data_IF_701873104242
#
_entry.id   IF_701873104242
#
_cell.length_a   1.000
_cell.length_b   1.000
_cell.length_c   1.000
_cell.angle_alpha   90.00
_cell.angle_beta   90.00
_cell.angle_gamma   90.00
#
_symmetry.space_group_name_H-M   'P 1'
#
loop_
_entity.id
_entity.type
_entity.pdbx_description
1 polymer ?
#
# COMPACT_ATOMS: atom_id res chain seq x y z
N UNK A 1 17.29 -27.54 31.75
CA UNK A 1 17.00 -26.95 30.66
C UNK A 1 16.96 -25.79 31.47
N UNK A 2 17.39 -25.07 31.92
CA UNK A 2 17.16 -23.89 32.80
C UNK A 2 18.74 -22.85 32.82
N UNK A 3 18.85 -21.47 31.94
CA UNK A 3 19.64 -20.84 31.44
C UNK A 3 19.37 -20.09 30.09
N UNK A 4 18.65 -19.43 30.14
CA UNK A 4 18.22 -18.69 28.59
C UNK A 4 17.70 -17.28 29.02
N UNK A 5 17.19 -16.84 30.51
CA UNK A 5 16.86 -15.47 30.89
C UNK A 5 17.85 -14.71 31.42
N UNK A 6 18.68 -15.28 32.24
CA UNK A 6 19.91 -14.37 32.69
C UNK A 6 20.73 -13.87 31.81
N UNK A 7 20.83 -14.28 30.52
CA UNK A 7 21.57 -13.00 29.53
C UNK A 7 20.90 -11.98 28.90
N UNK A 8 19.21 -11.83 29.03
CA UNK A 8 18.65 -10.65 28.65
C UNK A 8 19.31 -9.48 29.34
N UNK A 9 19.62 -8.17 28.02
CA UNK A 9 20.11 -7.11 28.66
C UNK A 9 19.29 -5.75 27.77
N UNK A 10 19.31 -5.06 28.06
CA UNK A 10 18.79 -3.59 27.61
C UNK A 10 19.60 -2.66 27.94
N UNK A 11 19.80 -1.91 26.57
CA UNK A 11 20.32 -0.31 26.43
C UNK A 11 19.57 0.82 26.23
N UNK A 12 19.96 1.93 27.03
CA UNK A 12 18.85 2.87 26.92
C UNK A 12 19.66 3.44 25.70
N UNK A 13 18.84 4.15 24.88
CA UNK A 13 19.22 4.88 23.53
C UNK A 13 18.31 6.11 23.80
N UNK A 14 19.04 7.27 23.11
CA UNK A 14 18.07 8.70 22.92
C UNK A 14 17.49 8.45 22.12
N UNK A 15 16.57 8.86 21.57
CA UNK A 15 15.99 9.34 20.08
C UNK A 15 16.02 10.89 19.68
N UNK A 16 15.96 11.31 18.31
CA UNK A 16 15.68 12.37 17.92
C UNK A 16 14.55 13.33 18.78
N UNK A 17 13.50 12.59 19.21
CA UNK A 17 12.50 13.43 19.85
C UNK A 17 13.02 12.82 21.45
N UNK A 18 13.07 14.52 22.14
CA UNK A 18 13.50 14.04 23.56
C UNK A 18 12.03 13.74 24.54
N UNK A 19 11.20 13.68 24.45
CA UNK A 19 9.67 12.92 24.89
C UNK A 19 9.73 11.66 24.77
N UNK A 20 11.03 10.83 23.76
CA UNK A 20 10.91 9.46 23.33
C UNK A 20 12.25 9.01 24.00
N UNK A 21 12.40 7.78 24.87
CA UNK A 21 13.35 6.65 24.92
C UNK A 21 13.04 5.68 24.53
N UNK A 22 14.32 4.77 23.74
CA UNK A 22 14.50 3.64 23.32
C UNK A 22 15.48 2.69 24.12
N UNK A 23 14.91 1.35 24.67
CA UNK A 23 15.31 0.51 25.55
C UNK A 23 15.29 -0.94 24.43
N UNK A 24 16.33 -1.04 23.83
CA UNK A 24 16.56 -1.95 23.09
C UNK A 24 17.58 -3.17 23.70
N UNK A 25 16.78 -4.23 23.42
CA UNK A 25 17.10 -5.49 24.19
C UNK A 25 18.40 -6.37 22.86
N UNK A 26 18.99 -7.27 23.40
CA UNK A 26 20.36 -8.15 22.63
C UNK A 26 19.77 -9.30 22.02
N UNK A 27 17.94 -9.47 22.04
CA UNK A 27 17.55 -10.30 21.44
C UNK A 27 16.25 -9.84 21.03
N UNK A 28 15.29 -10.75 20.16
CA UNK A 28 14.42 -10.54 19.94
C UNK A 28 13.22 -10.43 21.02
N UNK A 29 12.24 -9.54 21.32
CA UNK A 29 10.99 -9.73 22.27
C UNK A 29 9.76 -9.98 21.56
N UNK A 30 9.45 -9.80 20.94
CA UNK A 30 8.56 -9.75 19.89
C UNK A 30 8.20 -10.24 18.33
N UNK A 31 7.02 -10.63 17.88
CA UNK A 31 7.13 -10.19 16.21
C UNK A 31 6.11 -9.42 15.99
N UNK A 32 6.33 -8.61 15.26
CA UNK A 32 5.78 -7.38 14.73
C UNK A 32 6.43 -6.12 15.69
N UNK A 33 5.52 -5.15 15.37
CA UNK A 33 5.09 -3.37 16.38
C UNK A 33 3.95 -3.69 16.62
N UNK A 34 4.32 -3.04 17.57
CA UNK A 34 2.82 -2.52 18.74
C UNK A 34 2.69 -1.13 18.93
N UNK A 35 2.27 -0.57 19.34
CA UNK A 35 1.44 0.73 19.63
C UNK A 35 0.24 0.61 20.44
N UNK A 36 0.70 1.58 21.80
CA UNK A 36 -0.56 1.43 23.13
C UNK A 36 -0.54 3.13 23.53
N UNK A 37 -2.16 3.49 23.26
CA UNK A 37 -1.97 5.26 23.27
C UNK A 37 -2.44 5.34 24.58
N UNK A 38 -3.05 4.04 25.38
CA UNK A 38 -3.10 4.20 26.98
C UNK A 38 -3.46 2.77 27.60
N UNK A 39 -3.90 2.52 28.39
CA UNK A 39 -4.01 1.19 29.12
C UNK A 39 -5.39 0.02 28.26
N UNK A 40 -6.04 1.08 28.74
CA UNK A 40 -7.37 -0.04 27.99
C UNK A 40 -7.07 -1.07 26.27
N UNK A 41 -6.44 0.12 25.75
CA UNK A 41 -5.35 -0.54 24.57
C UNK A 41 -4.78 -1.89 25.07
N UNK A 42 -3.60 -1.55 26.15
CA UNK A 42 -2.96 -2.52 26.41
C UNK A 42 -3.16 -4.26 27.36
N UNK A 43 -5.10 -4.14 26.81
CA UNK A 43 -5.58 -5.41 27.65
C UNK A 43 -4.85 -6.79 27.62
N UNK A 44 -4.21 -6.76 25.97
CA UNK A 44 -3.91 -7.92 26.07
C UNK A 44 -2.21 -7.93 25.72
N UNK A 45 -1.72 -6.60 26.64
CA UNK A 45 -0.15 -6.75 26.51
C UNK A 45 0.23 -6.06 27.87
N UNK A 46 0.61 -7.35 28.50
CA UNK A 46 0.92 -6.84 30.12
C UNK A 46 1.96 -6.54 30.21
N UNK A 47 3.23 -6.15 29.79
CA UNK A 47 4.14 -5.36 29.75
C UNK A 47 3.76 -4.11 29.52
N UNK A 48 2.79 -3.73 28.63
CA UNK A 48 2.68 -2.19 28.39
C UNK A 48 1.92 -2.02 29.18
N UNK A 49 0.46 -2.77 29.52
CA UNK A 49 -0.09 -2.55 30.96
C UNK A 49 0.80 -2.24 32.17
N UNK A 50 1.51 -2.74 32.60
CA UNK A 50 2.61 -2.29 33.91
C UNK A 50 3.15 -1.01 33.41
N UNK A 51 3.65 -0.61 32.14
CA UNK A 51 4.23 0.84 32.02
C UNK A 51 3.04 1.50 31.99
N UNK A 52 1.81 1.51 31.88
CA UNK A 52 1.20 2.60 31.76
C UNK A 52 0.81 3.13 33.51
N UNK A 53 0.84 1.85 34.65
CA UNK A 53 0.92 2.81 36.16
C UNK A 53 2.04 3.60 36.33
N UNK A 54 2.94 3.56 35.84
CA UNK A 54 4.02 4.80 35.65
C UNK A 54 3.14 6.47 34.69
N UNK A 55 2.92 7.23 35.90
CA UNK A 55 2.02 8.04 35.98
C UNK A 55 2.47 8.93 34.32
N UNK A 56 3.95 9.18 34.49
CA UNK A 56 4.40 10.12 33.27
C UNK A 56 4.82 9.49 31.90
N UNK A 57 3.73 7.93 31.83
CA UNK A 57 3.93 6.64 30.19
C UNK A 57 2.96 7.99 29.58
N UNK A 58 3.10 8.22 28.72
CA UNK A 58 1.78 8.55 27.69
C UNK A 58 1.32 7.72 26.33
N UNK A 59 2.76 6.71 25.89
CA UNK A 59 2.74 5.92 25.22
C UNK A 59 4.08 5.29 25.27
N UNK A 60 3.53 3.35 24.58
CA UNK A 60 4.32 2.04 25.03
C UNK A 60 4.65 1.61 23.44
N UNK A 61 5.39 1.56 22.78
CA UNK A 61 5.89 1.12 21.74
C UNK A 61 6.73 -0.31 22.11
N UNK A 62 6.44 -1.69 21.52
CA UNK A 62 6.81 -2.73 21.11
C UNK A 62 7.07 -3.61 19.88
N UNK A 63 8.53 -3.51 19.54
CA UNK A 63 8.49 -3.66 18.03
C UNK A 63 10.25 -4.49 18.12
N UNK A 64 9.87 -5.53 17.86
CA UNK A 64 11.48 -6.88 17.48
C UNK A 64 11.70 -6.80 18.63
N UNK A 65 13.29 -5.79 18.69
CA UNK A 65 14.35 -5.80 19.93
C UNK A 65 14.01 -4.96 20.89
N UNK A 66 13.15 -3.88 20.62
CA UNK A 66 13.13 -2.76 21.67
C UNK A 66 11.79 -2.66 22.48
N UNK A 67 11.55 -1.54 23.14
CA UNK A 67 10.51 -0.75 23.54
C UNK A 67 10.53 0.51 23.81
N UNK A 68 10.20 1.30 23.27
CA UNK A 68 10.04 2.84 23.27
C UNK A 68 8.73 3.18 24.04
N UNK A 69 9.39 4.47 24.66
CA UNK A 69 8.43 5.14 25.56
C UNK A 69 8.33 6.62 25.51
N UNK A 70 6.95 7.01 25.15
CA UNK A 70 6.52 8.39 24.84
C UNK A 70 6.55 8.65 26.52
N UNK A 71 7.06 9.81 26.77
CA UNK A 71 6.13 10.57 28.14
C UNK A 71 5.05 11.66 28.41
N UNK A 72 4.94 12.40 29.45
CA UNK A 72 4.37 13.29 29.69
C UNK A 72 5.44 14.23 30.10
N UNK A 73 4.80 15.44 29.71
CA UNK A 73 6.30 16.67 29.97
C UNK A 73 6.03 17.01 31.63
N UNK A 74 5.90 15.94 32.14
CA UNK A 74 6.27 16.09 34.12
C UNK A 74 7.26 15.63 34.76
N UNK A 75 8.18 14.79 33.76
CA UNK A 75 8.98 14.75 34.03
C UNK A 75 10.08 14.64 32.79
N UNK A 76 11.22 14.55 33.51
CA UNK A 76 13.20 14.56 32.42
C UNK A 76 12.97 12.88 32.27
N UNK A 77 13.25 12.56 31.45
CA UNK A 77 13.77 11.05 31.29
C UNK A 77 15.25 10.87 31.45
N UNK A 78 15.89 12.04 31.76
CA UNK A 78 17.32 11.98 32.96
C UNK A 78 17.64 11.63 34.04
N UNK A 79 15.76 11.70 34.62
CA UNK A 79 15.68 11.65 36.05
C UNK A 79 15.16 9.98 36.16
N UNK A 80 14.64 9.11 35.44
CA UNK A 80 13.62 7.90 35.44
C UNK A 80 14.19 7.27 34.48
N UNK A 81 15.21 7.72 33.36
CA UNK A 81 14.93 6.34 32.54
C UNK A 81 15.94 5.03 33.01
N UNK A 82 16.78 5.04 33.53
CA UNK A 82 17.74 4.09 34.49
C UNK A 82 16.67 2.83 35.36
N UNK A 83 15.52 3.89 36.38
CA UNK A 83 14.64 3.02 36.97
C UNK A 83 14.00 2.02 36.22
N UNK A 84 13.17 2.80 35.31
CA UNK A 84 12.29 2.55 33.81
C UNK A 84 13.24 0.80 33.68
N UNK A 85 14.15 1.47 32.97
CA UNK A 85 15.10 0.29 32.22
C UNK A 85 15.44 -0.77 33.20
N UNK A 86 15.01 -0.86 34.15
CA UNK A 86 15.35 -1.60 35.40
C UNK A 86 14.26 -2.47 35.64
N UNK A 87 13.06 -1.50 35.50
CA UNK A 87 11.93 -2.45 35.72
C UNK A 87 11.65 -3.02 34.77
N UNK A 88 11.85 -2.46 33.60
CA UNK A 88 11.43 -3.24 32.03
C UNK A 88 12.37 -4.55 31.97
N UNK A 89 13.85 -4.41 32.32
CA UNK A 89 14.54 -5.56 32.27
C UNK A 89 14.12 -6.63 33.53
N UNK A 90 13.62 -6.47 34.71
CA UNK A 90 12.92 -7.52 35.75
C UNK A 90 11.69 -8.20 35.12
N UNK A 91 11.30 -6.91 34.48
CA UNK A 91 9.88 -7.54 33.75
C UNK A 91 10.19 -9.34 32.62
N UNK A 92 10.83 -8.56 31.77
CA UNK A 92 11.42 -9.58 30.76
C UNK A 92 12.53 -10.83 31.11
N UNK A 93 13.16 -10.60 32.15
CA UNK A 93 14.30 -11.66 33.02
C UNK A 93 12.88 -12.87 33.66
N UNK A 94 11.76 -12.03 33.85
CA UNK A 94 10.83 -12.84 34.87
C UNK A 94 9.72 -14.32 33.92
N UNK A 95 10.19 -14.05 32.85
CA UNK A 95 9.22 -14.75 32.46
C UNK A 95 8.17 -14.47 31.77
N UNK A 96 7.14 -13.81 32.15
CA UNK A 96 6.39 -13.14 32.03
C UNK A 96 5.71 -12.82 30.64
N UNK A 97 4.72 -13.13 30.11
CA UNK A 97 3.91 -12.66 28.72
C UNK A 97 4.56 -10.86 28.42
N UNK A 98 4.86 -10.35 27.59
CA UNK A 98 4.80 -9.13 27.12
C UNK A 98 3.68 -9.29 26.08
N UNK A 99 2.79 -10.37 25.44
CA UNK A 99 1.66 -10.71 24.48
C UNK A 99 0.66 -11.29 24.70
N UNK A 100 0.01 -11.49 25.10
CA UNK A 100 -1.30 -12.34 24.68
C UNK A 100 -2.10 -12.54 23.68
N UNK A 101 -1.75 -13.42 23.22
CA UNK A 101 -2.87 -13.86 22.15
C UNK A 101 -2.46 -12.38 20.78
N UNK A 102 -3.51 -12.37 20.29
CA UNK A 102 -3.48 -11.04 19.63
C UNK A 102 -3.47 -9.98 20.43
N UNK A 103 -2.68 -9.69 20.76
CA UNK A 103 -2.27 -7.94 21.37
C UNK A 103 -2.42 -7.04 20.96
N UNK A 104 -3.05 -6.40 20.20
CA UNK A 104 -3.09 -4.93 19.67
C UNK A 104 -2.85 -5.45 18.30
N UNK A 105 -3.48 -4.34 17.50
CA UNK A 105 -2.64 -4.13 15.97
C UNK A 105 -1.31 -3.95 16.28
N UNK A 106 -0.81 -5.05 14.90
CA UNK A 106 0.68 -4.67 15.27
C UNK A 106 0.54 -3.25 14.22
N UNK A 107 1.54 -2.54 14.67
CA UNK A 107 2.26 -1.33 14.33
C UNK A 107 2.62 -2.16 12.73
N UNK A 108 2.49 -1.81 11.81
CA UNK A 108 2.44 -2.37 10.31
C UNK A 108 3.80 -0.90 10.17
N UNK A 109 4.72 -1.27 9.51
CA UNK A 109 5.99 -0.49 8.89
C UNK A 109 4.96 1.06 8.99
N UNK A 110 5.72 1.58 9.07
CA UNK A 110 5.26 2.83 9.15
C UNK A 110 5.14 3.31 7.74
N UNK A 111 3.67 3.78 7.47
CA UNK A 111 2.92 3.97 5.80
C UNK A 111 3.72 5.18 5.66
N UNK A 112 4.52 5.14 4.09
CA UNK A 112 4.74 6.11 3.12
C UNK A 112 3.89 5.91 1.88
N UNK A 113 3.98 7.09 1.69
CA UNK A 113 3.51 7.59 0.23
C UNK A 113 4.07 8.57 -0.39
N UNK A 114 4.75 8.50 -1.46
CA UNK A 114 5.40 9.18 -2.15
C UNK A 114 4.67 9.26 -3.99
N UNK A 115 4.89 10.27 -4.13
CA UNK A 115 3.29 10.83 -5.85
C UNK A 115 5.26 10.49 -6.95
N UNK A 116 4.42 9.87 -7.94
CA UNK A 116 5.43 10.28 -9.23
C UNK A 116 4.12 11.01 -10.32
N UNK A 117 4.82 11.70 -11.57
CA UNK A 117 4.21 12.54 -12.57
C UNK A 117 4.50 11.59 -13.45
N UNK A 118 3.22 11.61 -14.15
CA UNK A 118 2.71 10.42 -15.25
C UNK A 118 3.01 11.17 -16.89
N UNK A 119 3.19 10.65 -18.09
CA UNK A 119 2.79 11.35 -19.10
C UNK A 119 1.94 11.94 -19.32
N UNK A 120 0.72 11.23 -18.50
CA UNK A 120 -0.23 12.38 -18.74
C UNK A 120 -0.57 13.19 -17.46
N UNK A 121 -0.72 14.59 -18.44
CA UNK A 121 -0.55 15.51 -17.71
C UNK A 121 -1.99 15.73 -16.18
N UNK A 122 -2.86 15.16 -16.55
CA UNK A 122 -4.25 14.81 -15.93
C UNK A 122 -4.41 13.93 -14.71
N UNK A 123 -2.62 13.43 -14.61
CA UNK A 123 -3.13 12.05 -13.60
C UNK A 123 -1.45 12.18 -12.73
N UNK A 124 -2.06 11.58 -11.37
CA UNK A 124 -1.06 11.53 -10.35
C UNK A 124 -1.02 10.40 -9.96
N UNK A 125 0.26 9.91 -9.57
CA UNK A 125 0.16 8.35 -9.54
C UNK A 125 1.23 8.53 -7.79
N UNK A 126 0.81 7.91 -6.96
CA UNK A 126 1.15 8.21 -5.22
C UNK A 126 0.92 6.57 -5.55
N UNK A 127 2.13 6.03 -5.16
CA UNK A 127 3.17 4.91 -4.48
C UNK A 127 3.16 4.81 -3.15
N UNK A 128 2.72 3.13 -2.44
CA UNK A 128 3.10 3.08 -1.17
C UNK A 128 3.99 2.21 -1.02
N UNK A 129 4.67 2.03 0.56
CA UNK A 129 5.25 1.29 0.52
C UNK A 129 4.57 -0.36 0.98
N UNK A 130 3.82 -0.27 1.04
CA UNK A 130 3.03 -1.66 1.12
C UNK A 130 1.61 -2.28 -0.52
N UNK A 131 1.30 -3.33 -0.57
CA UNK A 131 0.61 -3.79 -1.34
C UNK A 131 -1.39 -3.50 -1.29
N UNK A 132 -1.76 -2.47 -2.01
CA UNK A 132 -3.16 -2.07 -1.55
C UNK A 132 -4.32 -2.92 -2.12
N UNK A 133 -3.90 -3.42 -3.35
CA UNK A 133 -4.78 -4.42 -4.42
C UNK A 133 -4.05 -5.67 -5.12
N UNK A 134 -4.89 -6.31 -4.77
CA UNK A 134 -4.46 -8.07 -5.56
C UNK A 134 -4.70 -7.99 -7.24
N UNK A 135 -5.52 -7.16 -7.57
CA UNK A 135 -5.69 -6.59 -8.92
C UNK A 135 -6.27 -5.25 -9.48
N UNK A 136 -5.71 -5.50 -10.76
CA UNK A 136 -6.24 -4.15 -11.38
C UNK A 136 -7.58 -3.43 -11.11
N UNK A 137 -8.12 -1.99 -10.44
CA UNK A 137 -9.09 -1.48 -10.24
C UNK A 137 -9.68 -0.27 -10.60
N UNK A 138 -10.38 0.31 -11.07
CA UNK A 138 -10.07 1.37 -11.43
C UNK A 138 -11.93 2.19 -11.58
N UNK A 139 -12.35 3.06 -11.13
CA UNK A 139 -13.33 3.97 -10.86
C UNK A 139 -13.54 5.05 -11.44
N UNK A 140 -14.47 4.96 -12.47
CA UNK A 140 -15.12 6.29 -13.12
C UNK A 140 -15.88 7.10 -12.49
N UNK A 141 -16.67 6.80 -11.41
CA UNK A 141 -17.98 7.57 -10.77
C UNK A 141 -17.75 7.62 -9.27
N UNK A 142 -18.38 8.10 -8.59
CA UNK A 142 -19.00 7.50 -6.85
C UNK A 142 -19.90 6.25 -6.80
N UNK A 143 -20.60 6.25 -7.91
CA UNK A 143 -21.55 5.40 -7.85
C UNK A 143 -21.11 4.07 -8.58
N UNK A 144 -19.91 3.89 -9.13
CA UNK A 144 -19.07 2.65 -9.23
C UNK A 144 -18.42 2.20 -7.99
N UNK A 145 -18.20 3.12 -7.30
CA UNK A 145 -17.31 3.15 -6.29
C UNK A 145 -17.59 2.88 -4.84
N UNK A 146 -19.32 2.31 -4.49
CA UNK A 146 -20.01 1.91 -3.18
C UNK A 146 -18.90 0.58 -2.49
N UNK A 147 -18.53 -0.43 -3.07
CA UNK A 147 -17.86 -1.44 -2.52
C UNK A 147 -16.62 -1.14 -2.41
N UNK A 148 -15.70 0.40 -2.42
CA UNK A 148 -14.41 0.68 -2.51
C UNK A 148 -14.88 1.70 -1.86
N UNK A 149 -14.47 1.93 -0.73
CA UNK A 149 -14.34 2.88 0.65
C UNK A 149 -13.47 3.82 0.32
N UNK A 150 -12.49 4.01 0.03
CA UNK A 150 -11.16 4.56 -0.27
C UNK A 150 -11.40 5.12 -1.82
N UNK A 151 -12.17 5.07 -3.00
CA UNK A 151 -12.28 5.33 -3.98
C UNK A 151 -13.50 6.39 -3.33
N UNK A 152 -14.52 6.01 -2.90
CA UNK A 152 -15.59 6.59 -2.66
C UNK A 152 -15.28 7.99 -2.19
N UNK A 153 -14.23 7.81 -1.09
CA UNK A 153 -14.30 8.94 -0.04
C UNK A 153 -12.99 10.24 -1.04
N UNK A 154 -12.17 9.50 -1.71
CA UNK A 154 -11.27 9.96 -2.44
C UNK A 154 -12.01 11.08 -3.67
N UNK A 155 -13.58 10.47 -4.10
CA UNK A 155 -13.99 11.15 -5.29
C UNK A 155 -14.87 12.02 -4.53
N UNK A 156 -15.36 12.13 -2.92
CA UNK A 156 -16.44 12.60 -2.53
C UNK A 156 -15.57 14.19 -1.71
N UNK A 157 -14.49 13.80 -1.04
CA UNK A 157 -14.16 14.73 -0.33
C UNK A 157 -13.35 15.55 -1.27
N UNK A 158 -12.72 15.30 -2.63
CA UNK A 158 -11.88 16.17 -3.14
C UNK A 158 -12.64 16.08 -4.42
N UNK A 159 -13.69 16.80 -4.61
CA UNK A 159 -14.51 17.04 -6.17
C UNK A 159 -13.66 17.50 -8.00
N UNK A 160 -12.39 17.55 -7.67
CA UNK A 160 -11.60 17.77 -8.31
C UNK A 160 -11.25 16.38 -9.23
N UNK A 161 -11.19 15.12 -8.24
CA UNK A 161 -10.87 14.28 -9.05
C UNK A 161 -11.42 13.72 -9.54
N UNK A 162 -12.05 12.91 -10.83
CA UNK A 162 -12.69 12.56 -11.39
C UNK A 162 -12.21 10.76 -11.64
N UNK A 163 -11.30 10.52 -11.80
CA UNK A 163 -11.31 8.82 -11.76
C UNK A 163 -9.98 8.20 -10.70
N UNK A 164 -10.67 6.86 -9.72
CA UNK A 164 -9.44 6.33 -9.33
C UNK A 164 -9.35 5.12 -9.64
N UNK A 165 -7.92 4.90 -10.08
CA UNK A 165 -7.57 3.35 -10.40
C UNK A 165 -6.36 3.15 -8.85
N UNK A 166 -6.71 1.58 -8.85
CA UNK A 166 -5.47 1.02 -8.05
C UNK A 166 -5.11 0.17 -8.83
N UNK A 167 -3.45 -0.36 -8.61
CA UNK A 167 -2.94 -1.50 -9.17
C UNK A 167 -1.66 -1.54 -8.01
N UNK A 168 -1.36 -2.89 -7.79
CA UNK A 168 -0.73 -3.90 -6.49
C UNK A 168 -0.21 -2.40 -5.44
N UNK A 169 0.64 -1.84 -5.70
CA UNK A 169 0.94 -0.38 -4.06
C UNK A 169 0.92 1.08 -4.49
N UNK A 170 0.26 1.38 -5.73
CA UNK A 170 -0.32 2.53 -6.15
C UNK A 170 -1.43 3.03 -6.63
N UNK A 171 -1.81 4.14 -6.86
CA UNK A 171 -2.82 4.79 -6.30
C UNK A 171 -2.97 5.72 -7.68
N UNK A 172 -3.81 5.70 -8.78
CA UNK A 172 -3.45 6.68 -9.99
C UNK A 172 -4.53 7.61 -9.83
N UNK A 173 -4.42 9.07 -9.27
CA UNK A 173 -5.63 10.02 -9.49
C UNK A 173 -5.76 11.15 -10.83
N UNK A 174 -6.78 10.73 -11.53
CA UNK A 174 -7.17 11.15 -12.63
C UNK A 174 -8.02 12.51 -12.01
N UNK A 175 -7.49 13.96 -12.33
CA UNK A 175 -7.96 15.31 -12.13
C UNK A 175 -8.73 15.91 -13.12
N UNK A 176 -10.14 16.81 -12.90
CA UNK A 176 -10.91 17.41 -13.74
C UNK A 176 -10.16 18.73 -13.59
N UNK A 177 -10.69 19.55 -14.58
CA UNK A 177 -10.51 20.84 -14.00
C UNK A 177 -8.65 21.81 -14.60
N UNK A 178 -8.78 22.73 -13.78
CA UNK A 178 -7.80 23.71 -13.86
C UNK A 178 -6.87 23.37 -12.73
N UNK A 179 -7.25 23.03 -11.89
CA UNK A 179 -6.38 22.75 -10.49
C UNK A 179 -4.98 22.02 -10.82
N UNK A 180 -3.41 22.89 -10.44
CA UNK A 180 -2.68 22.82 -10.75
C UNK A 180 -1.93 21.57 -9.64
N UNK A 181 -1.32 20.53 -9.84
CA UNK A 181 -1.05 19.40 -9.27
C UNK A 181 -0.25 20.29 -7.57
N UNK A 182 0.65 21.09 -8.23
CA UNK A 182 1.27 21.49 -7.29
C UNK A 182 0.59 21.70 -5.68
N UNK A 183 -0.49 22.50 -6.23
CA UNK A 183 -1.62 23.27 -5.27
C UNK A 183 -2.22 21.72 -4.16
N UNK A 184 -2.33 20.57 -5.00
CA UNK A 184 -3.39 19.82 -4.08
C UNK A 184 -2.47 18.40 -3.85
N UNK A 185 -1.69 18.08 -4.04
CA UNK A 185 -0.25 16.65 -4.12
C UNK A 185 -0.41 16.77 -2.47
N UNK A 186 0.34 17.63 -2.13
CA UNK A 186 0.38 17.44 -1.11
C UNK A 186 -0.75 16.88 -0.01
N UNK A 187 -1.92 17.69 0.23
CA UNK A 187 -2.76 17.26 1.00
C UNK A 187 -3.64 15.91 0.79
N UNK A 188 -3.35 15.70 -0.90
CA UNK A 188 -3.42 14.15 -1.45
C UNK A 188 -2.99 13.15 -0.65
N UNK A 189 -1.30 13.28 -0.61
CA UNK A 189 -1.15 12.30 0.07
C UNK A 189 -0.86 11.83 1.34
N UNK A 190 -1.08 13.23 1.85
CA UNK A 190 -1.37 13.40 3.44
C UNK A 190 -2.36 12.55 3.76
N UNK A 191 -3.75 12.83 3.00
CA UNK A 191 -5.03 11.86 3.13
C UNK A 191 -4.70 10.08 2.98
N UNK A 192 -4.38 9.92 1.76
CA UNK A 192 -4.01 8.62 1.62
C UNK A 192 -3.29 8.10 2.61
N UNK A 193 -1.85 8.68 2.99
CA UNK A 193 -0.83 8.14 3.82
C UNK A 193 -1.67 7.81 5.51
N UNK A 194 -2.66 9.04 5.71
CA UNK A 194 -2.92 8.89 6.64
C UNK A 194 -4.41 7.87 6.82
N UNK A 195 -5.29 7.59 5.60
CA UNK A 195 -6.20 6.56 5.30
C UNK A 195 -6.01 4.92 5.30
N UNK A 196 -4.12 5.07 4.80
CA UNK A 196 -3.71 3.40 5.02
C UNK A 196 -3.09 2.96 6.35
N UNK A 197 -2.41 4.20 7.08
CA UNK A 197 -2.01 4.39 8.55
C UNK A 197 -3.01 3.99 9.36
N UNK A 198 -4.58 4.35 9.34
CA UNK A 198 -5.72 4.01 10.30
C UNK A 198 -5.94 2.53 9.91
N UNK A 199 -5.03 1.58 8.95
CA UNK A 199 -6.03 0.40 8.96
C UNK A 199 -7.31 0.04 8.00
N UNK A 200 -8.05 1.63 7.09
CA UNK A 200 -8.93 1.51 6.87
C UNK A 200 -9.07 0.70 5.58
N UNK A 201 -10.56 0.21 5.45
CA UNK A 201 -10.69 -0.86 3.68
C UNK A 201 -10.53 0.01 2.64
N UNK A 202 -9.27 -0.38 2.02
CA UNK A 202 -9.41 0.15 1.25
C UNK A 202 -10.73 -0.11 0.01
N UNK A 203 -11.02 -1.55 -1.10
CA UNK A 203 -12.03 -1.73 -1.05
C UNK A 203 -12.21 -3.15 -0.56
N UNK A 204 -13.85 -3.22 -0.68
CA UNK A 204 -14.42 -4.73 0.43
C UNK A 204 -13.91 -6.06 -0.02
N UNK A 205 -13.77 -7.12 0.90
CA UNK A 205 -13.06 -8.29 0.46
C UNK A 205 -13.87 -8.86 -0.51
N UNK A 206 -15.76 -8.91 -0.44
CA UNK A 206 -16.27 -9.21 -1.47
C UNK A 206 -16.29 -8.69 -2.90
N UNK A 207 -15.71 -7.74 -3.14
CA UNK A 207 -15.49 -6.66 -4.61
C UNK A 207 -14.05 -7.26 -5.08
N UNK A 208 -13.06 -7.06 -4.07
CA UNK A 208 -12.03 -8.39 -4.36
C UNK A 208 -12.30 -9.54 -5.15
N UNK A 209 -12.66 -10.23 -4.06
CA UNK A 209 -13.38 -11.31 -4.65
C UNK A 209 -13.62 -11.39 -6.19
N UNK A 210 -14.81 -11.14 -6.05
CA UNK A 210 -15.96 -11.32 -7.55
C UNK A 210 -15.10 -10.41 -8.82
N UNK A 211 -14.12 -8.95 -8.16
CA UNK A 211 -13.43 -8.90 -9.85
C UNK A 211 -11.87 -9.68 -10.11
N UNK A 212 -11.46 -10.57 -9.18
CA UNK A 212 -10.22 -12.00 -9.36
C UNK A 212 -11.38 -12.98 -10.08
N UNK A 213 -12.34 -13.28 -9.68
CA UNK A 213 -13.27 -14.49 -10.23
C UNK A 213 -13.71 -13.90 -11.75
N UNK A 214 -13.78 -12.83 -11.98
CA UNK A 214 -13.88 -11.93 -13.61
C UNK A 214 -12.44 -12.25 -13.94
N UNK A 215 -11.69 -11.41 -13.53
CA UNK A 215 -10.66 -11.67 -13.80
C UNK A 215 -9.86 -13.16 -14.70
N UNK A 216 -10.13 -14.21 -13.97
CA UNK A 216 -9.67 -15.48 -14.09
C UNK A 216 -10.54 -16.13 -15.36
N UNK A 217 -11.87 -16.08 -15.23
CA UNK A 217 -13.05 -16.36 -15.98
C UNK A 217 -12.50 -16.02 -17.16
N UNK A 218 -12.42 -14.68 -17.51
CA UNK A 218 -12.08 -13.92 -18.61
C UNK A 218 -10.28 -14.51 -19.59
N UNK A 219 -9.46 -14.47 -18.27
CA UNK A 219 -8.06 -15.39 -18.38
C UNK A 219 -8.36 -16.71 -19.51
N UNK A 220 -9.10 -17.12 -18.61
CA UNK A 220 -9.69 -19.04 -18.75
C UNK A 220 -10.69 -18.98 -20.22
N UNK A 221 -11.41 -17.97 -20.73
CA UNK A 221 -11.96 -17.86 -21.82
C UNK A 221 -11.10 -17.34 -22.83
N UNK A 222 -9.93 -16.70 -22.67
CA UNK A 222 -9.09 -16.06 -23.70
C UNK A 222 -7.83 -17.55 -23.78
N UNK A 223 -7.80 -18.34 -23.23
CA UNK A 223 -6.63 -19.42 -23.25
C UNK A 223 -7.01 -20.36 -24.04
N UNK A 224 -8.40 -21.02 -24.29
CA UNK A 224 -9.16 -21.80 -24.63
C UNK A 224 -9.72 -21.31 -26.87
N UNK A 225 -9.27 -19.99 -26.78
CA UNK A 225 -9.74 -19.32 -28.00
C UNK A 225 -9.03 -19.48 -28.80
N UNK A 226 -7.29 -19.29 -29.20
CA UNK A 226 -6.31 -19.97 -30.00
C UNK A 226 -5.20 -19.41 -29.74
N UNK A 227 -4.31 -19.87 -30.25
CA UNK A 227 -2.87 -19.90 -29.68
C UNK A 227 -2.08 -18.68 -30.36
N UNK A 228 -2.67 -17.84 -31.09
CA UNK A 228 -1.90 -16.42 -31.57
C UNK A 228 -2.91 -15.42 -30.62
N UNK A 229 -3.74 -15.66 -29.80
CA UNK A 229 -4.09 -14.76 -29.30
C UNK A 229 -3.50 -15.22 -27.48
N UNK A 230 -2.73 -16.20 -27.32
CA UNK A 230 -2.24 -16.81 -26.18
C UNK A 230 -0.59 -16.06 -26.43
N UNK A 231 0.03 -16.11 -27.40
CA UNK A 231 0.86 -15.47 -27.63
C UNK A 231 0.51 -13.59 -27.51
N UNK A 232 -0.29 -13.17 -28.00
CA UNK A 232 -0.66 -11.73 -27.74
C UNK A 232 -0.87 -11.44 -26.61
N UNK A 233 -1.35 -12.07 -25.58
CA UNK A 233 -1.09 -12.19 -24.06
C UNK A 233 0.41 -12.03 -23.46
N UNK A 234 0.82 -12.98 -24.06
CA UNK A 234 2.42 -13.07 -23.24
C UNK A 234 3.41 -12.25 -23.58
N UNK A 235 3.26 -11.65 -24.75
CA UNK A 235 3.95 -10.10 -25.80
C UNK A 235 3.32 -9.17 -24.76
N UNK A 236 2.30 -9.22 -24.57
CA UNK A 236 1.80 -7.70 -24.32
C UNK A 236 2.25 -7.27 -22.37
N UNK A 237 2.14 -9.31 -21.72
CA UNK A 237 2.49 -8.90 -20.13
C UNK A 237 3.93 -9.02 -20.34
N UNK A 238 4.54 -9.62 -20.85
CA UNK A 238 5.93 -9.35 -20.86
C UNK A 238 7.00 -8.13 -21.18
N UNK A 239 6.24 -7.45 -22.48
CA UNK A 239 7.15 -6.53 -23.07
C UNK A 239 6.67 -4.76 -22.87
N UNK A 240 5.13 -4.61 -22.63
CA UNK A 240 4.43 -3.37 -22.94
C UNK A 240 3.93 -3.53 -21.16
N UNK A 241 3.13 -4.71 -20.70
CA UNK A 241 2.63 -3.90 -19.15
C UNK A 241 3.56 -3.22 -18.45
N UNK A 242 4.55 -3.67 -18.41
CA UNK A 242 6.03 -2.90 -17.33
C UNK A 242 6.09 -1.84 -17.44
N UNK A 243 5.78 -1.03 -18.87
CA UNK A 243 6.16 0.33 -18.66
C UNK A 243 4.94 1.06 -19.14
N UNK A 244 3.75 0.29 -19.05
CA UNK A 244 2.37 0.68 -18.59
C UNK A 244 2.00 1.40 -17.33
N UNK A 245 2.63 0.11 -16.34
CA UNK A 245 2.38 -0.21 -15.03
C UNK A 245 3.18 0.82 -14.13
N UNK A 246 4.88 1.36 -14.81
CA UNK A 246 5.80 2.70 -14.46
C UNK A 246 5.11 4.04 -14.36
N UNK A 247 4.12 3.90 -16.00
CA UNK A 247 3.25 5.51 -16.26
C UNK A 247 2.22 5.32 -15.47
N UNK A 248 2.14 4.79 -14.85
CA UNK A 248 0.48 4.39 -13.62
C UNK A 248 -0.50 4.12 -14.47
N UNK A 249 -0.54 3.32 -15.65
CA UNK A 249 -1.86 2.56 -16.27
C UNK A 249 -1.66 1.43 -15.96
N UNK A 250 -2.79 0.29 -16.67
CA UNK A 250 -2.59 -0.65 -17.14
C UNK A 250 -3.07 -1.01 -18.48
N UNK A 251 -2.64 -2.16 -19.43
CA UNK A 251 -3.04 -2.28 -20.34
C UNK A 251 -3.94 -3.90 -20.26
N UNK A 252 -4.52 -4.71 -20.62
CA UNK A 252 -5.72 -5.74 -20.74
C UNK A 252 -6.16 -5.92 -22.27
N UNK A 253 -5.54 -7.11 -22.63
CA UNK A 253 -6.32 -7.76 -23.91
C UNK A 253 -7.15 -7.74 -23.98
N UNK A 254 -8.39 -7.77 -25.14
CA UNK A 254 -9.61 -8.15 -25.39
C UNK A 254 -9.87 -9.10 -25.90
N UNK A 255 -9.56 -8.57 -27.75
CA UNK A 255 -9.92 -9.61 -28.61
C UNK A 255 -8.90 -9.46 -29.44
N UNK A 256 -8.36 -10.82 -30.47
CA UNK A 256 -7.49 -10.91 -31.65
C UNK A 256 -8.65 -11.19 -32.61
N UNK A 257 -9.26 -10.42 -34.11
CA UNK A 257 -9.87 -10.88 -35.59
C UNK A 257 -8.34 -11.74 -36.44
N UNK A 258 -8.83 -12.59 -36.75
CA UNK A 258 -7.61 -13.30 -37.55
C UNK A 258 -8.01 -12.94 -38.95
N UNK A 259 -8.77 -12.73 -39.49
CA UNK A 259 -9.08 -12.70 -40.59
C UNK A 259 -9.02 -10.82 -41.19
N UNK A 260 -8.73 -10.03 -40.13
CA UNK A 260 -8.92 -8.78 -40.54
C UNK A 260 -7.35 -8.41 -39.54
N UNK A 261 -6.68 -9.26 -38.63
CA UNK A 261 -5.35 -9.16 -38.17
C UNK A 261 -5.61 -8.02 -36.82
N UNK A 262 -6.69 -7.62 -36.82
CA UNK A 262 -7.20 -6.53 -35.67
C UNK A 262 -6.63 -7.10 -33.93
N UNK A 263 -5.86 -6.37 -33.45
CA UNK A 263 -6.01 -6.61 -31.86
C UNK A 263 -7.02 -5.27 -30.85
N UNK A 264 -7.51 -6.11 -30.26
CA UNK A 264 -8.23 -4.94 -29.21
C UNK A 264 -7.77 -5.23 -27.97
N UNK A 265 -7.08 -3.76 -27.66
CA UNK A 265 -6.74 -3.58 -26.10
C UNK A 265 -7.40 -2.65 -25.05
N UNK A 266 -8.11 -2.64 -23.76
CA UNK A 266 -8.36 -1.79 -23.10
C UNK A 266 -7.00 -1.22 -22.07
N UNK A 267 -7.28 0.18 -22.16
CA UNK A 267 -6.32 0.75 -21.33
C UNK A 267 -6.66 1.79 -20.24
N UNK A 268 -6.00 1.78 -19.08
CA UNK A 268 -6.74 2.38 -17.81
C UNK A 268 -5.61 3.11 -17.31
N UNK A 269 -6.36 3.81 -16.26
CA UNK A 269 -5.58 4.39 -15.26
C UNK A 269 -4.94 6.11 -16.49
N UNK A 270 -3.80 5.90 -16.30
CA UNK A 270 -2.98 7.39 -16.61
C UNK A 270 -3.33 6.95 -18.17
N UNK A 271 -3.25 5.35 -18.76
CA UNK A 271 -2.83 5.48 -20.22
C UNK A 271 -4.24 5.64 -20.97
N UNK A 272 -5.28 6.16 -20.34
CA UNK A 272 -6.55 6.77 -20.95
C UNK A 272 -6.75 8.08 -20.49
N UNK A 273 -8.05 8.59 -21.38
CA UNK A 273 -7.87 10.04 -21.40
C UNK A 273 -6.73 10.76 -22.07
N UNK A 274 -5.30 10.48 -22.37
CA UNK A 274 -4.57 11.35 -23.79
C UNK A 274 -4.47 11.28 -24.84
N UNK A 275 -4.83 11.76 -25.27
CA UNK A 275 -4.84 11.35 -27.26
C UNK A 275 -3.60 11.30 -27.69
N UNK A 276 -3.06 12.20 -26.96
CA UNK A 276 -1.17 12.13 -27.64
C UNK A 276 -0.15 10.79 -27.13
N UNK A 277 -0.79 10.33 -25.67
CA UNK A 277 -0.18 9.09 -25.14
C UNK A 277 -0.80 8.41 -25.98
N UNK A 278 -1.76 8.02 -26.19
CA UNK A 278 -2.64 6.98 -26.54
C UNK A 278 -2.25 6.34 -27.99
N UNK A 279 -2.08 7.38 -28.74
CA UNK A 279 -1.44 6.94 -30.21
C UNK A 279 -0.25 6.17 -30.06
N UNK A 280 0.65 7.05 -29.13
CA UNK A 280 2.18 6.62 -28.97
C UNK A 280 1.94 5.45 -28.39
N UNK A 281 1.06 5.10 -27.35
CA UNK A 281 1.23 3.57 -26.77
C UNK A 281 0.90 2.63 -27.64
N UNK A 282 -0.31 3.08 -28.35
CA UNK A 282 -1.38 2.18 -29.46
C UNK A 282 0.27 2.01 -30.74
N UNK A 283 1.13 2.71 -31.05
CA UNK A 283 1.90 2.60 -32.35
C UNK A 283 2.57 1.61 -31.74
N UNK A 284 3.61 1.76 -30.61
CA UNK A 284 4.41 1.13 -29.49
C UNK A 284 4.08 -0.41 -29.53
N UNK A 285 2.88 -0.44 -29.29
CA UNK A 285 2.48 -1.87 -29.29
C UNK A 285 2.49 -2.64 -30.40
N UNK A 286 1.73 -1.78 -31.53
CA UNK A 286 1.76 -2.25 -32.57
C UNK A 286 2.92 -3.26 -33.52
N UNK A 287 3.83 -1.79 -33.02
CA UNK A 287 5.41 -2.33 -33.43
C UNK A 287 6.15 -3.70 -32.77
N UNK A 288 5.69 -3.78 -31.42
CA UNK A 288 5.93 -4.66 -30.73
C UNK A 288 5.47 -6.47 -31.75
N UNK A 289 4.23 -5.93 -31.53
CA UNK A 289 3.36 -7.60 -31.93
C UNK A 289 3.34 -8.02 -33.19
N UNK A 290 4.12 -6.65 -34.11
CA UNK A 290 4.67 -6.89 -35.29
C UNK A 290 5.77 -8.21 -35.09
N UNK A 291 6.55 -6.74 -34.79
CA UNK A 291 8.01 -7.78 -34.69
C UNK A 291 8.06 -9.25 -33.77
N UNK A 292 7.53 -9.41 -32.88
CA UNK A 292 7.64 -10.57 -31.98
C UNK A 292 6.63 -11.78 -32.34
N UNK A 293 5.37 -11.45 -33.68
CA UNK A 293 4.56 -12.60 -34.33
C UNK A 293 4.71 -12.71 -35.38
N UNK A 294 6.46 -12.06 -36.27
CA UNK A 294 6.38 -11.62 -37.74
C UNK A 294 5.41 -11.64 -38.77
N UNK A 295 4.53 -10.64 -37.88
CA UNK A 295 2.90 -10.42 -39.09
C UNK A 295 3.32 -8.92 -38.96
N UNK A 296 3.30 -7.98 -40.21
CA UNK A 296 3.15 -6.84 -40.67
C UNK A 296 1.86 -6.56 -40.81
N UNK A 297 0.91 -6.96 -40.61
CA UNK A 297 -0.52 -6.79 -40.92
C UNK A 297 -1.22 -6.05 -39.48
N UNK A 298 -0.45 -7.37 -38.59
CA UNK A 298 -1.44 -6.51 -37.16
C UNK A 298 -1.80 -4.48 -37.08
N UNK A 299 -2.88 -4.27 -36.39
CA UNK A 299 -3.47 -3.77 -36.36
C UNK A 299 -3.85 -3.52 -34.76
N UNK A 300 -3.32 -2.16 -33.71
CA UNK A 300 -3.97 -2.33 -32.59
C UNK A 300 -5.38 -1.42 -32.37
N UNK A 301 -6.47 -1.60 -32.01
CA UNK A 301 -7.36 -0.60 -31.86
C UNK A 301 -7.34 -0.59 -29.94
N UNK A 302 -7.03 0.71 -29.20
CA UNK A 302 -7.09 1.03 -27.89
C UNK A 302 -8.94 1.56 -27.17
N UNK A 303 -9.35 0.45 -26.69
CA UNK A 303 -10.43 0.97 -26.12
C UNK A 303 -10.03 2.02 -24.70
N UNK A 304 -10.93 2.82 -24.33
CA UNK A 304 -10.62 3.76 -22.87
C UNK A 304 -11.76 3.49 -21.89
#
# INVERSE_FOLDING_TARGET
KTNKMTDLTLKIQPTANPDIIKLEANRPLVKGSYEFKNIDEAKNAPLAKELFYLPFVKTVYISSNFIALKRFPIVEWKEVQEEVAQQVLVYLQSGKDILLGEAGKPMGEAITVYTETTPNPTVMKFVANKRLVPTVIEYKSIEEATEAPMAATLLTRFPFIEEVFFDDNYISLTKKGMEEWEMIVADLRDYIRKYLSEGRPIINPAEIKRRQEEAQARLLSMVTTDEISQQIVAIIEQYVKPAVASDGGNIQFISYNRDTHHVEVLLQGACSGCPSSTQTLKKGIEVILKDKLNNPLINVEALL
#
